data_IF_121708605212
#
_entry.id   IF_121708605212
#
_cell.length_a   1.000
_cell.length_b   1.000
_cell.length_c   1.000
_cell.angle_alpha   90.00
_cell.angle_beta   90.00
_cell.angle_gamma   90.00
#
_symmetry.space_group_name_H-M   'P 1'
#
loop_
_entity.id
_entity.type
_entity.pdbx_description
1 polymer ?
#
# COMPACT_ATOMS: atom_id res chain seq x y z
N UNK A 1 -67.88 -41.90 36.48
CA UNK A 1 -68.41 -41.06 35.52
C UNK A 1 -66.68 -40.52 35.11
N UNK A 2 -65.87 -41.14 34.07
CA UNK A 2 -64.51 -39.97 33.74
C UNK A 2 -65.03 -38.44 33.71
N UNK A 3 -64.48 -37.73 34.61
CA UNK A 3 -64.27 -36.31 33.79
C UNK A 3 -63.50 -36.15 32.41
N UNK A 4 -64.08 -35.21 31.44
CA UNK A 4 -63.59 -35.03 30.63
C UNK A 4 -62.52 -34.66 30.51
N UNK A 5 -61.12 -34.69 30.03
CA UNK A 5 -60.28 -34.13 30.12
C UNK A 5 -60.57 -32.71 28.85
N UNK A 6 -61.17 -31.13 29.44
CA UNK A 6 -61.15 -30.11 28.28
C UNK A 6 -59.85 -29.31 28.14
N UNK A 7 -59.16 -30.08 28.22
CA UNK A 7 -57.69 -29.14 27.60
C UNK A 7 -57.12 -29.67 25.95
N UNK A 8 -58.07 -29.02 25.11
CA UNK A 8 -57.13 -29.35 23.89
C UNK A 8 -55.43 -29.33 24.09
N UNK A 9 -54.89 -30.70 23.74
CA UNK A 9 -53.58 -30.25 23.71
C UNK A 9 -53.33 -29.64 22.57
N UNK A 10 -52.26 -28.63 22.28
CA UNK A 10 -52.14 -27.98 20.90
C UNK A 10 -50.98 -28.72 20.18
N UNK A 11 -51.73 -29.02 18.97
CA UNK A 11 -51.10 -30.24 17.88
C UNK A 11 -49.98 -29.10 17.47
N UNK A 12 -49.69 -28.09 17.38
CA UNK A 12 -48.91 -27.20 17.02
C UNK A 12 -47.70 -26.70 17.47
N UNK A 13 -46.74 -27.22 17.54
CA UNK A 13 -45.30 -26.60 18.06
C UNK A 13 -45.30 -25.78 18.69
N UNK A 14 -44.88 -25.40 20.03
CA UNK A 14 -45.13 -23.99 20.58
C UNK A 14 -43.81 -23.43 20.21
N UNK A 15 -43.76 -22.26 19.44
CA UNK A 15 -42.38 -21.36 19.30
C UNK A 15 -41.91 -20.78 19.92
N UNK A 16 -41.31 -21.11 20.70
CA UNK A 16 -40.74 -20.13 22.34
C UNK A 16 -39.54 -20.14 22.72
N UNK A 17 -38.75 -19.45 22.90
CA UNK A 17 -36.90 -19.39 23.02
C UNK A 17 -37.10 -19.97 24.43
N UNK A 18 -36.34 -20.76 24.44
CA UNK A 18 -36.01 -21.70 25.91
C UNK A 18 -34.87 -20.90 26.48
N UNK A 19 -35.06 -21.08 27.87
CA UNK A 19 -34.25 -20.55 28.68
C UNK A 19 -32.83 -20.47 28.61
N UNK A 20 -32.21 -21.35 28.11
CA UNK A 20 -30.37 -22.12 27.92
C UNK A 20 -30.84 -22.63 26.66
N UNK A 21 -29.69 -22.28 25.79
CA UNK A 21 -29.43 -22.82 24.27
C UNK A 21 -28.20 -24.24 24.63
N UNK A 22 -28.01 -24.91 23.75
CA UNK A 22 -27.37 -26.53 23.42
C UNK A 22 -26.04 -25.64 22.42
N UNK A 23 -25.07 -25.97 23.08
CA UNK A 23 -23.85 -25.85 22.33
C UNK A 23 -24.02 -26.78 21.05
N UNK A 24 -24.18 -27.97 20.63
CA UNK A 24 -24.73 -29.38 19.74
C UNK A 24 -25.80 -28.78 18.68
N UNK A 25 -26.45 -27.89 18.66
CA UNK A 25 -27.21 -27.81 17.95
C UNK A 25 -27.01 -25.85 16.97
N UNK A 26 -25.84 -25.23 17.78
CA UNK A 26 -25.47 -24.40 17.23
C UNK A 26 -24.82 -24.35 15.35
N UNK A 27 -24.22 -25.53 15.21
CA UNK A 27 -22.99 -25.92 14.50
C UNK A 27 -24.06 -25.73 13.40
N UNK A 28 -24.98 -26.84 13.42
CA UNK A 28 -26.23 -27.32 12.15
C UNK A 28 -27.12 -25.98 12.05
N UNK A 29 -27.53 -25.11 12.60
CA UNK A 29 -28.66 -23.97 12.82
C UNK A 29 -27.87 -22.53 12.28
N UNK A 30 -26.32 -22.91 12.22
CA UNK A 30 -26.03 -21.36 11.48
C UNK A 30 -26.26 -21.44 10.10
N UNK A 31 -27.11 -19.63 9.70
CA UNK A 31 -27.15 -19.38 8.12
C UNK A 31 -25.58 -19.62 7.34
N UNK A 32 -24.20 -19.32 7.70
CA UNK A 32 -23.17 -19.15 6.84
C UNK A 32 -22.64 -20.38 7.39
N UNK A 33 -22.07 -20.65 8.64
CA UNK A 33 -21.48 -21.57 9.57
C UNK A 33 -20.21 -21.26 8.80
N UNK A 34 -19.85 -20.09 9.36
CA UNK A 34 -18.46 -19.32 9.36
C UNK A 34 -17.75 -19.95 10.32
N UNK A 35 -18.13 -19.74 11.48
CA UNK A 35 -17.45 -19.51 12.78
C UNK A 35 -17.82 -21.61 13.43
N UNK A 36 -18.66 -22.24 12.42
CA UNK A 36 -19.21 -23.55 12.76
C UNK A 36 -17.84 -24.55 13.88
N UNK A 37 -16.71 -24.04 13.26
CA UNK A 37 -15.51 -24.92 13.91
C UNK A 37 -15.03 -24.52 15.14
N UNK A 38 -15.44 -23.75 15.87
CA UNK A 38 -14.59 -22.25 16.66
C UNK A 38 -15.86 -23.01 18.16
N UNK A 39 -14.91 -23.63 18.67
CA UNK A 39 -15.79 -24.38 20.33
C UNK A 39 -15.90 -23.44 21.42
N UNK A 40 -15.32 -22.11 21.16
CA UNK A 40 -15.57 -20.88 21.85
C UNK A 40 -16.56 -20.03 21.70
N UNK A 41 -17.15 -20.03 19.95
CA UNK A 41 -17.90 -19.53 19.46
C UNK A 41 -19.45 -19.92 19.62
N UNK A 42 -19.04 -21.08 19.42
CA UNK A 42 -20.45 -22.39 19.97
C UNK A 42 -20.96 -22.91 21.65
N UNK A 43 -19.57 -22.50 22.14
CA UNK A 43 -20.30 -21.91 23.37
C UNK A 43 -21.01 -20.83 24.17
N UNK A 44 -20.07 -19.76 23.24
CA UNK A 44 -20.92 -18.21 23.77
C UNK A 44 -22.15 -17.58 23.12
N UNK A 45 -22.46 -18.67 21.77
CA UNK A 45 -24.12 -18.91 21.29
C UNK A 45 -24.79 -19.30 22.08
N UNK A 46 -24.23 -19.99 22.64
CA UNK A 46 -25.45 -20.81 23.42
C UNK A 46 -25.60 -20.31 25.32
N UNK A 47 -25.07 -20.07 25.16
CA UNK A 47 -24.88 -18.56 26.62
C UNK A 47 -26.04 -17.61 26.13
N UNK A 48 -25.29 -16.93 24.98
CA UNK A 48 -26.64 -16.00 24.61
C UNK A 48 -28.05 -16.24 24.53
N UNK A 49 -28.56 -17.32 24.48
CA UNK A 49 -29.78 -17.83 24.43
C UNK A 49 -30.32 -17.59 25.50
N UNK A 50 -29.42 -17.42 26.89
CA UNK A 50 -30.17 -17.14 28.06
C UNK A 50 -30.12 -15.74 28.63
N UNK A 51 -28.89 -14.99 28.04
CA UNK A 51 -29.00 -13.56 27.96
C UNK A 51 -29.93 -13.04 27.29
N UNK A 52 -30.45 -13.40 26.02
CA UNK A 52 -31.62 -13.11 25.36
C UNK A 52 -33.03 -13.27 26.31
N UNK A 53 -33.16 -14.36 26.77
CA UNK A 53 -34.12 -14.78 27.38
C UNK A 53 -34.39 -14.25 28.57
N UNK A 54 -33.62 -13.36 29.15
CA UNK A 54 -33.39 -12.83 30.47
C UNK A 54 -33.65 -11.24 29.89
N UNK A 55 -32.91 -10.55 29.26
CA UNK A 55 -33.20 -9.64 28.58
C UNK A 55 -34.63 -9.33 28.19
N UNK A 56 -35.13 -10.34 27.45
CA UNK A 56 -36.45 -9.89 27.02
C UNK A 56 -37.44 -9.94 28.02
N UNK A 57 -37.64 -10.83 28.96
CA UNK A 57 -38.99 -11.12 30.23
C UNK A 57 -39.30 -12.35 30.01
N UNK A 58 -38.11 -13.09 29.47
CA UNK A 58 -38.89 -15.23 29.21
C UNK A 58 -38.90 -15.45 30.51
N UNK A 59 -38.78 -14.77 31.63
CA UNK A 59 -39.17 -15.18 33.11
C UNK A 59 -40.43 -15.33 33.12
N UNK A 60 -41.02 -14.00 32.60
CA UNK A 60 -42.76 -13.73 32.74
C UNK A 60 -43.40 -14.04 31.50
N UNK A 61 -43.08 -13.43 30.65
CA UNK A 61 -43.68 -13.72 29.54
C UNK A 61 -43.30 -14.89 28.53
N UNK A 62 -43.46 -15.61 27.65
CA UNK A 62 -43.05 -16.44 26.56
C UNK A 62 -42.99 -15.88 25.55
N UNK A 63 -41.44 -16.03 24.70
CA UNK A 63 -40.84 -15.18 23.82
C UNK A 63 -41.12 -15.81 22.44
N UNK A 64 -41.50 -15.61 21.38
CA UNK A 64 -42.16 -16.29 20.46
C UNK A 64 -40.72 -16.26 18.86
N UNK A 65 -39.53 -16.59 19.62
CA UNK A 65 -38.35 -16.67 18.28
C UNK A 65 -37.45 -17.92 19.08
N UNK A 66 -36.74 -18.90 18.01
CA UNK A 66 -36.34 -19.97 18.44
C UNK A 66 -34.93 -19.77 19.26
N UNK A 67 -34.17 -20.64 19.43
CA UNK A 67 -32.63 -20.35 19.96
C UNK A 67 -32.23 -20.23 18.38
N UNK A 68 -32.26 -21.23 17.19
CA UNK A 68 -32.17 -20.98 16.49
C UNK A 68 -31.88 -19.64 15.23
N UNK A 69 -32.66 -18.73 15.87
CA UNK A 69 -32.62 -17.30 15.64
C UNK A 69 -31.56 -16.72 16.31
N UNK A 70 -31.36 -17.52 17.53
CA UNK A 70 -30.21 -16.46 18.32
C UNK A 70 -29.05 -16.62 18.11
N UNK A 71 -28.85 -17.95 17.58
CA UNK A 71 -27.51 -18.44 17.06
C UNK A 71 -27.27 -17.60 15.66
N UNK A 72 -28.38 -17.36 14.91
CA UNK A 72 -28.05 -16.64 13.83
C UNK A 72 -27.79 -15.52 14.04
N UNK A 73 -28.48 -14.48 14.41
CA UNK A 73 -28.21 -13.33 14.80
C UNK A 73 -26.53 -12.86 15.20
N UNK A 74 -26.29 -14.35 16.38
CA UNK A 74 -24.78 -14.55 16.97
C UNK A 74 -24.14 -14.08 15.95
N UNK A 75 -23.69 -15.18 15.37
CA UNK A 75 -23.36 -15.43 14.10
C UNK A 75 -22.94 -14.05 13.53
N UNK A 76 -24.13 -13.51 12.70
CA UNK A 76 -24.70 -12.19 11.90
C UNK A 76 -23.92 -10.83 13.18
N UNK A 77 -23.94 -10.45 14.38
CA UNK A 77 -23.16 -9.62 15.25
C UNK A 77 -21.55 -9.88 15.65
N UNK A 78 -20.93 -11.15 15.09
CA UNK A 78 -20.03 -11.39 15.19
C UNK A 78 -19.28 -10.71 13.64
N UNK A 79 -20.16 -10.85 12.57
CA UNK A 79 -19.68 -10.69 11.07
C UNK A 79 -19.76 -8.71 11.31
N UNK A 80 -20.34 -8.57 11.59
CA UNK A 80 -20.41 -7.52 12.00
C UNK A 80 -19.52 -6.57 12.55
N UNK A 81 -19.02 -7.13 13.28
CA UNK A 81 -18.03 -6.59 14.47
C UNK A 81 -16.99 -6.66 13.69
N UNK A 82 -16.57 -8.01 12.95
CA UNK A 82 -15.30 -8.02 11.70
C UNK A 82 -15.11 -7.54 10.59
N UNK A 83 -16.70 -6.69 10.14
CA UNK A 83 -16.36 -5.98 8.94
C UNK A 83 -16.00 -4.19 9.91
N UNK A 84 -16.91 -4.16 10.62
CA UNK A 84 -16.52 -2.81 11.17
C UNK A 84 -14.75 -2.64 11.61
N UNK A 85 -14.48 -3.79 12.26
CA UNK A 85 -12.50 -3.37 12.15
C UNK A 85 -11.53 -3.88 11.89
N UNK A 86 -12.34 -4.53 10.61
CA UNK A 86 -11.41 -4.25 9.52
C UNK A 86 -11.73 -3.56 8.13
N UNK A 87 -12.55 -2.73 8.16
CA UNK A 87 -12.47 -1.78 7.66
C UNK A 87 -12.17 -0.05 8.33
N UNK A 88 -11.88 -0.31 9.48
CA UNK A 88 -11.27 0.61 9.98
C UNK A 88 -9.62 0.46 10.17
N UNK A 89 -9.17 -0.85 10.09
CA UNK A 89 -7.63 -0.91 10.05
C UNK A 89 -7.59 -0.69 8.46
N UNK A 90 -8.13 -0.89 7.29
CA UNK A 90 -7.79 -0.84 5.97
C UNK A 90 -7.52 0.63 6.53
N UNK A 91 -8.42 1.39 6.69
CA UNK A 91 -8.03 3.01 6.47
C UNK A 91 -7.00 3.73 7.80
N UNK A 92 -6.96 2.61 8.33
CA UNK A 92 -5.46 2.94 8.64
C UNK A 92 -4.06 2.45 8.33
N UNK A 93 -4.02 1.41 7.46
CA UNK A 93 -3.02 0.40 6.64
C UNK A 93 -3.07 0.44 5.26
N UNK A 94 -4.02 1.41 4.99
CA UNK A 94 -4.23 1.38 2.76
C UNK A 94 -2.90 1.69 2.49
N UNK A 95 -2.19 3.00 2.76
CA UNK A 95 -1.10 3.85 2.23
C UNK A 95 -0.02 2.52 2.31
N UNK A 96 0.31 2.03 3.61
CA UNK A 96 1.47 1.43 3.56
C UNK A 96 1.38 -0.24 2.65
N UNK A 97 0.18 -0.49 2.71
CA UNK A 97 0.15 -1.85 1.79
C UNK A 97 -0.28 -1.34 0.53
N UNK A 98 0.10 -0.73 -0.13
CA UNK A 98 -0.42 -0.03 -1.28
C UNK A 98 0.30 -1.09 -2.11
N UNK A 99 0.36 -1.79 -2.91
CA UNK A 99 1.59 -2.42 -4.00
C UNK A 99 1.92 -3.57 -3.21
N UNK A 100 1.30 -4.38 -2.31
CA UNK A 100 1.39 -5.65 -1.51
C UNK A 100 0.87 -6.89 -2.07
N UNK A 101 0.92 -7.91 -2.19
CA UNK A 101 0.07 -8.53 -2.59
C UNK A 101 -1.09 -9.07 -2.15
N UNK A 102 -1.86 -8.90 -3.05
CA UNK A 102 -3.32 -9.82 -2.52
C UNK A 102 -4.68 -11.13 -2.16
N UNK A 103 -5.05 -10.98 -1.48
CA UNK A 103 -5.84 -12.27 -1.22
C UNK A 103 -6.87 -12.99 -1.99
N UNK A 104 -7.61 -13.66 -2.49
CA UNK A 104 -8.09 -13.98 -2.86
C UNK A 104 -9.56 -15.30 -2.16
N UNK A 105 -10.35 -14.75 -2.02
CA UNK A 105 -11.50 -15.43 -0.97
C UNK A 105 -12.70 -16.09 -1.65
N UNK A 106 -13.31 -16.67 -0.63
CA UNK A 106 -13.86 -17.74 -1.18
C UNK A 106 -15.58 -17.25 -0.69
N UNK A 107 -16.81 -17.41 -0.95
CA UNK A 107 -17.83 -17.46 -0.33
C UNK A 107 -17.80 -17.07 0.89
N UNK A 108 -17.18 -17.54 1.84
CA UNK A 108 -17.64 -16.66 3.36
C UNK A 108 -16.57 -15.90 3.79
N UNK A 109 -15.95 -15.20 3.12
CA UNK A 109 -14.86 -14.36 3.15
C UNK A 109 -13.64 -14.97 3.92
N UNK A 110 -13.29 -16.57 3.49
CA UNK A 110 -12.10 -16.97 4.12
C UNK A 110 -10.98 -16.71 3.06
N UNK A 111 -9.99 -17.10 3.23
CA UNK A 111 -8.81 -16.46 2.48
C UNK A 111 -8.79 -18.19 1.86
N UNK A 112 -8.29 -17.98 0.61
CA UNK A 112 -8.09 -19.54 -0.01
C UNK A 112 -6.81 -19.70 -0.09
N UNK A 113 -6.62 -21.13 -0.32
CA UNK A 113 -5.19 -21.68 -0.38
C UNK A 113 -4.05 -20.80 -1.83
N UNK A 114 -3.10 -19.71 -1.48
CA UNK A 114 -2.28 -19.12 -2.29
C UNK A 114 -1.09 -18.94 -1.82
N UNK A 115 -0.07 -18.22 -2.38
CA UNK A 115 0.89 -17.84 -2.02
C UNK A 115 1.08 -17.26 -0.71
N UNK A 116 0.24 -16.39 -0.62
CA UNK A 116 0.08 -15.50 0.42
C UNK A 116 -0.79 -16.46 1.91
N UNK A 117 -1.50 -17.26 1.79
CA UNK A 117 -2.08 -18.16 2.68
C UNK A 117 -0.65 -18.97 3.42
N UNK A 118 0.02 -19.26 2.01
CA UNK A 118 1.46 -20.32 2.93
C UNK A 118 2.18 -19.47 3.49
N UNK A 119 2.39 -17.85 3.67
CA UNK A 119 3.08 -17.45 4.08
C UNK A 119 2.96 -16.97 5.63
N UNK A 120 1.27 -17.16 5.79
CA UNK A 120 1.00 -16.85 6.78
C UNK A 120 1.09 -17.65 8.10
N UNK A 121 1.25 -19.13 7.60
CA UNK A 121 1.58 -19.98 8.84
C UNK A 121 0.42 -20.50 9.53
N UNK A 122 -0.76 -20.42 8.85
CA UNK A 122 -2.10 -20.51 9.68
C UNK A 122 -2.75 -19.23 10.91
N UNK A 123 -1.73 -18.16 10.71
CA UNK A 123 -2.11 -16.05 10.98
C UNK A 123 -3.27 -15.86 9.83
N UNK A 124 -3.69 -14.71 10.42
CA UNK A 124 -4.46 -14.25 9.88
C UNK A 124 -4.27 -12.78 9.40
N UNK A 125 -4.34 -12.12 8.33
CA UNK A 125 -3.64 -10.66 8.05
C UNK A 125 -3.67 -10.17 8.96
N UNK A 126 -5.42 -9.84 9.28
CA UNK A 126 -6.10 -8.36 10.09
C UNK A 126 -5.64 -8.61 11.39
N UNK A 127 -4.38 -9.88 12.29
CA UNK A 127 -4.24 -9.73 13.75
C UNK A 127 -2.45 -9.54 12.95
N UNK A 128 -2.04 -9.15 11.95
CA UNK A 128 -0.85 -8.92 12.52
C UNK A 128 -0.26 -7.53 12.36
N UNK A 129 0.21 -7.09 13.13
CA UNK A 129 0.99 -5.84 13.35
C UNK A 129 1.50 -4.82 11.96
N UNK A 130 0.78 -3.90 11.66
CA UNK A 130 1.34 -3.79 10.06
C UNK A 130 2.74 -2.87 10.48
N UNK A 131 4.03 -3.40 9.73
CA UNK A 131 5.38 -2.97 9.22
C UNK A 131 4.92 -1.52 8.86
N UNK A 132 5.09 -0.78 9.83
CA UNK A 132 4.47 0.89 9.00
C UNK A 132 6.20 1.23 8.15
N UNK A 133 5.95 1.12 6.89
CA UNK A 133 6.94 1.65 6.00
C UNK A 133 6.18 2.33 5.14
N UNK A 134 7.10 3.53 4.88
CA UNK A 134 7.11 4.61 3.95
C UNK A 134 7.05 4.26 2.71
N UNK A 135 5.94 3.35 2.30
CA UNK A 135 6.11 2.18 0.87
C UNK A 135 5.67 3.47 0.17
N UNK A 136 4.38 4.03 0.37
CA UNK A 136 4.07 5.00 -0.59
C UNK A 136 4.74 6.19 -1.04
N UNK A 137 5.47 6.90 -0.24
CA UNK A 137 5.73 7.94 -0.32
C UNK A 137 7.44 7.31 -1.03
N UNK A 138 7.91 6.15 -0.56
CA UNK A 138 9.06 5.66 -1.59
C UNK A 138 9.15 5.27 -2.96
N UNK A 139 7.75 4.60 -3.41
CA UNK A 139 7.15 4.65 -4.64
C UNK A 139 6.78 6.00 -5.24
N UNK A 140 6.46 7.12 -4.73
CA UNK A 140 6.28 8.71 -4.89
C UNK A 140 7.64 9.38 -5.31
N UNK A 141 8.79 8.99 -4.53
CA UNK A 141 10.17 9.57 -4.64
C UNK A 141 10.79 8.82 -5.72
N UNK A 142 10.50 7.53 -5.76
CA UNK A 142 11.39 6.84 -7.10
C UNK A 142 10.47 7.79 -8.50
N UNK A 143 9.48 7.64 -8.58
CA UNK A 143 9.54 8.75 -9.85
C UNK A 143 9.92 10.09 -9.54
N UNK A 144 9.94 10.98 -8.91
CA UNK A 144 10.75 11.60 -8.81
C UNK A 144 12.39 11.82 -8.70
N UNK A 145 12.85 10.36 -8.05
CA UNK A 145 14.00 10.14 -8.75
C UNK A 145 14.54 9.75 -9.95
N UNK A 146 13.69 9.40 -10.98
CA UNK A 146 13.76 9.11 -12.10
C UNK A 146 13.43 10.74 -12.98
N UNK A 147 13.31 11.56 -12.55
CA UNK A 147 13.38 13.14 -12.83
C UNK A 147 14.32 13.67 -12.47
N UNK A 148 15.18 13.09 -11.66
CA UNK A 148 16.09 13.98 -10.77
C UNK A 148 17.37 12.88 -11.33
N UNK A 149 17.42 11.54 -12.28
CA UNK A 149 18.36 11.01 -12.61
C UNK A 149 18.68 10.32 -11.45
N UNK A 150 18.36 10.11 -10.06
CA UNK A 150 19.42 9.04 -9.18
C UNK A 150 18.56 8.46 -9.05
N UNK A 151 18.61 6.58 -9.44
CA UNK A 151 17.90 5.82 -9.11
C UNK A 151 16.00 6.10 -10.10
N UNK A 152 14.86 5.25 -9.47
CA UNK A 152 13.61 5.53 -9.90
C UNK A 152 13.31 3.74 -10.29
N UNK A 153 11.65 3.74 -10.89
CA UNK A 153 11.28 2.33 -11.68
C UNK A 153 11.42 2.52 -12.96
N UNK A 154 11.70 3.48 -13.47
CA UNK A 154 11.84 3.52 -15.01
C UNK A 154 13.17 2.76 -15.64
N UNK A 155 13.46 1.63 -16.73
CA UNK A 155 14.53 1.71 -17.17
C UNK A 155 14.97 2.72 -17.98
N UNK A 156 16.66 3.02 -17.51
CA UNK A 156 17.47 4.01 -19.03
C UNK A 156 17.91 3.51 -20.35
N UNK A 157 17.88 3.15 -21.25
CA UNK A 157 18.73 2.84 -22.16
C UNK A 157 19.50 4.04 -22.78
N UNK A 158 20.58 3.39 -23.60
CA UNK A 158 21.49 4.01 -24.56
C UNK A 158 21.43 4.22 -25.57
N UNK A 159 21.93 4.87 -27.02
CA UNK A 159 21.76 4.96 -28.10
C UNK A 159 22.96 5.73 -28.21
N UNK A 160 23.56 5.86 -29.34
CA UNK A 160 24.67 6.39 -30.17
C UNK A 160 24.10 7.13 -31.62
N UNK A 161 24.38 8.40 -32.17
CA UNK A 161 24.11 8.60 -32.77
C UNK A 161 25.62 9.45 -34.07
N UNK A 162 25.70 8.58 -35.11
CA UNK A 162 26.86 8.77 -35.65
C UNK A 162 26.55 10.47 -36.34
N UNK A 163 27.43 11.40 -36.37
CA UNK A 163 28.20 12.28 -37.16
C UNK A 163 27.87 12.21 -38.61
N UNK A 164 27.29 13.17 -39.29
CA UNK A 164 27.62 13.96 -40.81
C UNK A 164 28.00 15.00 -40.63
N UNK A 165 28.87 14.90 -41.53
CA UNK A 165 29.88 16.36 -42.18
C UNK A 165 28.76 16.99 -42.92
N UNK A 166 28.33 18.09 -42.36
CA UNK A 166 27.34 18.94 -43.34
C UNK A 166 26.43 18.97 -42.66
N UNK A 167 25.60 18.02 -41.28
CA UNK A 167 24.58 17.75 -40.86
C UNK A 167 24.50 18.38 -39.03
N UNK A 168 23.36 19.18 -38.57
CA UNK A 168 23.78 19.70 -37.91
C UNK A 168 22.30 19.27 -37.01
N UNK A 169 21.53 18.83 -37.43
CA UNK A 169 19.94 18.32 -36.48
C UNK A 169 19.92 17.65 -37.28
N UNK A 170 19.39 16.59 -35.78
CA UNK A 170 19.20 14.75 -35.58
C UNK A 170 17.64 14.70 -34.96
N UNK A 171 17.01 13.79 -36.10
CA UNK A 171 15.77 13.64 -35.24
C UNK A 171 15.83 12.45 -34.63
N UNK A 172 15.78 12.46 -33.02
CA UNK A 172 16.09 11.32 -31.80
C UNK A 172 15.08 10.10 -32.04
N UNK A 173 14.09 10.70 -32.53
CA UNK A 173 12.87 10.10 -31.92
C UNK A 173 12.75 9.21 -33.54
N UNK A 174 12.83 9.34 -34.51
CA UNK A 174 12.91 8.73 -35.38
C UNK A 174 13.89 7.63 -35.59
N UNK A 175 15.60 8.05 -35.13
CA UNK A 175 16.81 6.99 -34.97
C UNK A 175 16.48 5.98 -34.29
N UNK A 176 15.97 6.48 -33.31
CA UNK A 176 15.85 5.31 -31.84
C UNK A 176 15.26 4.61 -32.23
N UNK A 177 13.74 5.21 -32.75
CA UNK A 177 12.20 3.79 -33.10
C UNK A 177 12.90 3.04 -34.44
N UNK A 178 13.75 3.54 -35.49
CA UNK A 178 14.21 2.70 -36.32
C UNK A 178 14.58 1.50 -35.49
N UNK A 179 15.93 1.97 -34.93
CA UNK A 179 17.30 1.01 -34.17
C UNK A 179 16.11 -0.25 -33.65
N UNK A 180 14.99 0.26 -32.83
CA UNK A 180 13.80 -0.57 -31.79
C UNK A 180 13.36 -1.11 -32.40
N UNK A 181 13.28 -1.11 -34.48
CA UNK A 181 12.23 -1.72 -34.83
C UNK A 181 13.02 -2.84 -35.72
N UNK A 182 14.49 -2.72 -36.00
CA UNK A 182 15.33 -3.55 -36.64
C UNK A 182 15.57 -4.68 -35.96
N UNK A 183 15.66 -3.98 -34.19
CA UNK A 183 16.30 -4.34 -33.18
C UNK A 183 17.95 -4.89 -33.30
N UNK A 184 18.62 -4.40 -34.07
CA UNK A 184 19.93 -4.14 -34.22
C UNK A 184 20.46 -2.51 -34.55
N UNK A 185 21.60 -1.93 -33.55
CA UNK A 185 22.55 -1.14 -34.03
C UNK A 185 22.92 -0.80 -35.67
N UNK A 186 23.39 0.10 -35.81
CA UNK A 186 24.18 0.31 -37.12
C UNK A 186 25.73 -0.52 -37.39
N UNK A 187 25.51 -1.09 -36.14
CA UNK A 187 27.01 -1.85 -36.25
C UNK A 187 26.50 -3.71 -36.32
N UNK A 188 25.31 -3.73 -36.26
CA UNK A 188 24.30 -4.95 -36.39
C UNK A 188 24.75 -5.86 -34.98
N UNK A 189 24.90 -5.03 -33.76
CA UNK A 189 24.40 -5.52 -32.81
C UNK A 189 23.48 -5.52 -31.55
N UNK A 190 22.81 -6.31 -31.23
CA UNK A 190 21.54 -6.10 -30.72
C UNK A 190 21.50 -4.90 -29.73
N UNK A 191 20.23 -4.50 -29.85
CA UNK A 191 19.42 -3.28 -29.00
C UNK A 191 18.97 -3.74 -27.67
N UNK A 192 18.97 -3.26 -26.71
CA UNK A 192 18.49 -3.94 -25.38
C UNK A 192 16.84 -3.40 -25.18
N UNK A 193 16.63 -2.51 -26.11
CA UNK A 193 15.38 -1.31 -26.25
C UNK A 193 14.71 -1.90 -27.60
N UNK A 194 14.93 -3.37 -28.00
CA UNK A 194 13.58 -3.87 -29.21
C UNK A 194 12.53 -4.07 -29.41
N UNK A 195 11.63 -3.70 -30.03
CA UNK A 195 10.20 -3.40 -30.11
C UNK A 195 9.62 -2.52 -28.66
N UNK A 196 10.44 -2.16 -27.98
CA UNK A 196 9.86 -1.08 -26.55
C UNK A 196 9.41 0.44 -27.02
N UNK A 197 9.70 0.55 -28.27
CA UNK A 197 9.71 2.56 -28.53
C UNK A 197 8.37 2.40 -29.38
N UNK A 198 8.15 1.36 -30.38
CA UNK A 198 6.61 1.64 -31.23
C UNK A 198 5.94 2.94 -31.33
N UNK A 199 5.15 3.45 -31.02
CA UNK A 199 4.93 4.92 -31.55
C UNK A 199 4.54 5.69 -30.18
N UNK A 200 5.58 5.25 -29.09
CA UNK A 200 5.60 6.21 -28.04
C UNK A 200 6.86 7.13 -27.70
N UNK A 201 6.57 8.34 -27.15
CA UNK A 201 7.30 9.09 -26.96
C UNK A 201 8.86 8.88 -26.34
N UNK A 202 9.61 9.10 -27.42
CA UNK A 202 11.16 8.53 -26.04
C UNK A 202 11.30 10.04 -25.13
N UNK A 203 11.32 10.14 -24.11
CA UNK A 203 12.48 10.57 -23.47
C UNK A 203 14.09 11.11 -23.01
N UNK A 204 14.26 11.66 -23.43
CA UNK A 204 15.59 12.09 -23.30
C UNK A 204 16.41 12.43 -22.40
N UNK A 205 17.40 12.08 -21.63
CA UNK A 205 17.66 12.59 -19.80
C UNK A 205 18.88 12.95 -20.31
N UNK A 206 20.14 12.59 -21.06
CA UNK A 206 21.36 12.96 -21.33
C UNK A 206 21.76 12.88 -22.97
N UNK A 207 22.41 14.14 -23.17
CA UNK A 207 23.24 13.90 -24.37
C UNK A 207 24.77 14.18 -23.77
N UNK A 208 25.76 13.19 -24.85
CA UNK A 208 27.27 13.64 -24.20
C UNK A 208 27.82 12.79 -25.22
N UNK A 209 29.71 13.08 -25.26
CA UNK A 209 29.73 12.52 -26.31
C UNK A 209 31.36 12.07 -25.52
N UNK A 210 31.85 11.08 -26.12
CA UNK A 210 33.70 10.84 -25.41
C UNK A 210 34.41 11.19 -26.62
N UNK A 211 35.21 12.11 -26.25
CA UNK A 211 36.08 11.96 -27.44
C UNK A 211 37.11 11.19 -27.57
N UNK A 212 37.92 10.05 -28.00
CA UNK A 212 38.55 8.82 -27.88
C UNK A 212 40.13 9.66 -27.17
N UNK A 213 40.46 11.54 -27.18
CA UNK A 213 41.42 12.08 -27.03
C UNK A 213 41.19 12.29 -25.42
N UNK A 214 40.10 12.34 -24.50
CA UNK A 214 39.61 12.53 -23.17
C UNK A 214 40.66 11.35 -22.09
N UNK A 215 41.98 11.14 -23.17
CA UNK A 215 42.76 10.78 -22.32
C UNK A 215 43.04 11.43 -21.35
N UNK A 216 43.38 11.78 -19.76
CA UNK A 216 43.42 13.01 -19.12
C UNK A 216 44.85 13.24 -19.22
N UNK A 217 45.41 13.97 -20.54
CA UNK A 217 46.69 13.71 -20.41
C UNK A 217 47.05 15.24 -20.15
N UNK A 218 47.52 15.19 -18.35
CA UNK A 218 48.23 16.03 -17.38
C UNK A 218 49.60 17.04 -18.10
N UNK A 219 50.02 16.15 -19.14
CA UNK A 219 50.84 16.51 -19.73
C UNK A 219 51.00 16.35 -20.81
N UNK A 220 50.11 17.09 -21.54
CA UNK A 220 49.52 17.04 -23.29
C UNK A 220 50.62 16.52 -24.33
N UNK A 221 51.12 14.69 -24.44
CA UNK A 221 52.76 14.41 -25.21
C UNK A 221 52.17 13.32 -25.95
N UNK A 222 52.52 13.33 -27.03
CA UNK A 222 53.34 12.27 -27.59
C UNK A 222 54.84 11.52 -28.04
N UNK A 223 55.69 11.78 -27.35
CA UNK A 223 56.95 11.33 -28.06
C UNK A 223 57.98 12.15 -27.22
N UNK A 224 58.06 12.16 -25.40
CA UNK A 224 59.48 12.07 -24.47
C UNK A 224 60.32 14.03 -24.36
N UNK A 225 59.60 14.81 -23.57
CA UNK A 225 60.07 15.66 -22.76
C UNK A 225 58.94 16.62 -22.08
N UNK A 226 59.05 16.55 -20.50
CA UNK A 226 58.39 17.56 -20.07
C UNK A 226 58.92 19.01 -19.63
N UNK A 227 58.76 20.02 -20.73
CA UNK A 227 59.69 21.59 -20.39
C UNK A 227 59.00 21.88 -19.90
N UNK A 228 58.74 22.36 -18.36
CA UNK A 228 58.14 22.76 -17.66
C UNK A 228 58.78 24.28 -18.13
N UNK A 229 57.75 25.14 -18.72
CA UNK A 229 58.85 26.82 -19.21
C UNK A 229 59.45 27.70 -18.12
N UNK A 230 60.36 27.03 -17.58
CA UNK A 230 61.29 28.31 -16.84
C UNK A 230 61.87 29.03 -18.16
N UNK A 231 61.44 30.32 -17.77
CA UNK A 231 61.59 31.50 -18.22
C UNK A 231 63.60 31.63 -18.83
N UNK A 232 64.10 30.22 -18.78
CA UNK A 232 65.35 30.35 -19.35
C UNK A 232 65.85 30.07 -20.65
N UNK A 233 66.89 30.59 -21.04
CA UNK A 233 67.57 30.87 -22.34
C UNK A 233 67.62 29.37 -22.70
N UNK A 234 66.92 29.07 -24.06
CA UNK A 234 67.26 27.34 -24.64
C UNK A 234 68.62 27.35 -25.38
N UNK A 235 69.58 27.00 -24.33
CA UNK A 235 70.89 26.86 -24.70
C UNK A 235 71.47 26.22 -25.32
N UNK A 236 72.61 25.46 -26.20
CA UNK A 236 72.43 24.79 -27.53
C UNK A 236 73.00 23.27 -26.48
N UNK A 237 73.20 23.21 -25.09
CA UNK A 237 73.13 21.76 -24.65
C UNK A 237 71.98 21.54 -23.83
N UNK A 238 71.21 20.40 -24.22
CA UNK A 238 70.48 19.97 -23.76
C UNK A 238 70.98 18.87 -22.42
N UNK A 239 70.34 18.94 -21.83
CA UNK A 239 69.73 17.08 -20.74
C UNK A 239 70.87 17.96 -19.58
N UNK A 240 70.69 18.93 -18.72
CA UNK A 240 70.42 18.53 -17.25
C UNK A 240 69.13 18.10 -16.62
N UNK A 241 69.51 17.14 -16.20
CA UNK A 241 67.71 16.43 -15.51
C UNK A 241 67.34 17.17 -14.25
N UNK A 242 66.85 18.34 -14.40
CA UNK A 242 65.72 19.20 -12.53
C UNK A 242 64.56 17.96 -12.66
N UNK A 243 65.02 17.73 -11.24
CA UNK A 243 63.81 17.01 -10.73
C UNK A 243 63.58 18.13 -9.57
N UNK A 244 62.03 18.27 -10.02
CA UNK A 244 61.43 19.39 -9.40
C UNK A 244 59.99 18.75 -8.81
N UNK A 245 60.22 18.83 -7.14
CA UNK A 245 59.00 18.57 -6.30
C UNK A 245 57.77 19.21 -6.46
N UNK A 246 56.85 18.96 -7.39
CA UNK A 246 56.21 19.90 -7.29
C UNK A 246 54.22 19.60 -6.54
N UNK A 247 54.10 20.26 -5.36
CA UNK A 247 53.03 19.94 -4.64
C UNK A 247 51.37 19.42 -5.11
N UNK A 248 50.94 18.67 -4.23
CA UNK A 248 49.69 18.74 -4.97
C UNK A 248 48.56 19.69 -5.88
N UNK A 249 48.56 20.48 -4.92
CA UNK A 249 47.83 21.37 -4.67
C UNK A 249 48.09 22.39 -6.61
N UNK A 250 49.64 22.60 -6.88
CA UNK A 250 49.69 23.30 -7.92
C UNK A 250 49.07 22.05 -9.06
N UNK A 251 49.64 21.04 -9.24
CA UNK A 251 48.89 20.25 -10.14
C UNK A 251 47.71 19.87 -10.21
N UNK A 252 46.59 20.10 -8.82
CA UNK A 252 45.31 20.49 -9.08
C UNK A 252 45.05 21.51 -9.77
N UNK A 253 45.67 22.86 -9.71
CA UNK A 253 45.62 23.99 -9.99
C UNK A 253 45.56 24.39 -11.47
N UNK A 254 46.75 23.69 -12.08
CA UNK A 254 47.19 23.43 -13.01
C UNK A 254 45.84 22.46 -14.19
N UNK A 255 45.87 21.49 -13.37
CA UNK A 255 44.63 21.03 -14.20
C UNK A 255 43.45 21.97 -14.27
N UNK A 256 43.06 22.56 -13.06
CA UNK A 256 41.94 22.96 -13.65
C UNK A 256 41.99 24.59 -14.79
N UNK A 257 43.16 25.13 -14.67
CA UNK A 257 43.27 25.86 -15.76
C UNK A 257 43.26 25.45 -16.95
N UNK A 258 44.08 24.12 -17.82
CA UNK A 258 43.73 23.15 -18.40
C UNK A 258 42.23 23.32 -18.76
N UNK A 259 41.48 22.49 -18.12
CA UNK A 259 40.07 22.31 -18.32
C UNK A 259 39.84 23.39 -18.85
N UNK A 260 39.37 24.74 -18.05
CA UNK A 260 39.14 25.74 -19.14
C UNK A 260 39.63 26.25 -19.85
N UNK A 261 40.81 25.88 -20.51
CA UNK A 261 41.56 26.25 -21.77
C UNK A 261 40.88 25.23 -22.52
N UNK A 262 40.59 24.44 -22.38
CA UNK A 262 39.24 23.26 -23.22
C UNK A 262 38.13 23.77 -23.49
N UNK A 263 37.80 24.01 -22.60
CA UNK A 263 36.22 24.55 -22.79
C UNK A 263 36.18 25.95 -23.97
N UNK A 264 36.97 26.32 -23.18
CA UNK A 264 37.28 27.90 -24.28
C UNK A 264 38.34 27.67 -25.38
N UNK A 265 38.94 27.29 -25.86
CA UNK A 265 39.90 27.06 -26.90
C UNK A 265 39.66 25.94 -28.29
N UNK A 266 38.86 24.44 -27.53
CA UNK A 266 38.62 23.51 -28.39
C UNK A 266 37.57 23.71 -28.90
N UNK A 267 36.48 24.32 -28.53
CA UNK A 267 35.23 24.37 -29.00
C UNK A 267 34.15 23.28 -28.33
N UNK A 268 34.12 23.24 -27.03
CA UNK A 268 33.27 22.13 -26.72
C UNK A 268 31.82 21.84 -27.57
N UNK A 269 31.93 20.44 -27.83
CA UNK A 269 30.24 20.80 -28.61
C UNK A 269 29.53 21.18 -27.96
N UNK A 270 28.18 22.25 -28.16
CA UNK A 270 26.67 21.96 -27.28
C UNK A 270 25.88 21.90 -27.74
N UNK A 271 24.65 21.63 -26.87
CA UNK A 271 23.73 21.00 -27.97
C UNK A 271 22.12 21.46 -27.64
N UNK A 272 21.03 21.61 -28.79
CA UNK A 272 19.78 22.52 -27.92
C UNK A 272 19.44 21.24 -28.44
N UNK A 273 18.27 20.90 -27.67
CA UNK A 273 17.33 19.35 -27.41
C UNK A 273 15.95 20.32 -27.40
N UNK A 274 15.23 20.31 -28.69
CA UNK A 274 13.85 20.97 -28.84
C UNK A 274 13.11 19.50 -29.59
N UNK A 275 11.70 19.49 -28.54
CA UNK A 275 11.11 18.28 -29.35
C UNK A 275 11.68 16.79 -29.74
N UNK A 276 12.72 16.43 -28.92
CA UNK A 276 13.30 14.99 -29.72
C UNK A 276 14.34 15.54 -31.08
N UNK A 277 14.60 16.59 -31.21
CA UNK A 277 15.37 17.24 -32.48
C UNK A 277 16.30 17.63 -31.59
N UNK A 278 17.41 16.94 -31.60
CA UNK A 278 19.31 17.16 -31.18
C UNK A 278 19.94 18.67 -32.25
N UNK A 279 19.70 19.34 -32.04
CA UNK A 279 20.87 20.40 -32.77
C UNK A 279 22.41 20.51 -32.28
N UNK A 280 23.27 20.19 -32.46
CA UNK A 280 24.76 20.28 -32.23
C UNK A 280 25.84 21.85 -32.99
N UNK A 281 26.32 22.32 -31.69
CA UNK A 281 27.14 23.38 -31.94
C UNK A 281 29.05 22.63 -31.80
N UNK A 282 29.67 23.39 -32.56
CA UNK A 282 29.56 23.61 -33.99
C UNK A 282 29.19 22.85 -34.49
N UNK A 283 28.38 23.09 -35.92
CA UNK A 283 28.33 22.07 -37.45
C UNK A 283 29.32 20.71 -36.95
N UNK A 284 29.21 19.91 -37.32
CA UNK A 284 30.09 18.52 -37.55
C UNK A 284 30.93 18.66 -38.62
N UNK A 285 31.89 18.49 -38.50
CA UNK A 285 33.46 18.39 -39.63
C UNK A 285 34.19 17.05 -39.29
N UNK A 286 34.95 16.69 -40.57
CA UNK A 286 35.74 15.68 -40.53
C UNK A 286 36.73 15.19 -39.14
N UNK A 287 36.76 16.16 -38.41
CA UNK A 287 37.46 15.84 -36.99
C UNK A 287 36.73 15.79 -36.09
N UNK A 288 35.34 16.02 -36.30
CA UNK A 288 34.62 15.72 -35.07
C UNK A 288 34.07 14.42 -34.83
N UNK A 289 33.67 14.49 -33.26
CA UNK A 289 33.54 12.87 -32.83
C UNK A 289 32.21 12.07 -33.47
N UNK A 290 32.59 10.75 -33.86
CA UNK A 290 32.08 10.35 -34.82
C UNK A 290 30.57 10.05 -34.11
N UNK A 291 30.17 9.95 -32.52
CA UNK A 291 29.54 9.57 -32.08
C UNK A 291 29.20 10.21 -30.86
N UNK A 292 27.72 10.89 -30.74
CA UNK A 292 26.86 11.27 -29.66
C UNK A 292 26.27 10.10 -28.99
N UNK A 293 26.36 10.46 -27.67
CA UNK A 293 25.40 8.99 -26.84
C UNK A 293 24.79 10.05 -26.11
N UNK A 294 23.53 9.34 -26.30
CA UNK A 294 22.05 10.02 -25.58
C UNK A 294 21.36 9.18 -24.67
N UNK A 295 21.07 9.06 -23.57
CA UNK A 295 20.46 8.43 -22.50
C UNK A 295 19.42 8.73 -22.12
N UNK A 296 17.83 8.00 -22.63
CA UNK A 296 16.65 8.10 -22.90
C UNK A 296 16.24 6.75 -21.95
N UNK A 297 14.33 7.38 -21.74
CA UNK A 297 13.24 6.61 -21.29
C UNK A 297 12.51 6.29 -22.13
N UNK A 298 11.73 5.46 -22.41
CA UNK A 298 10.22 5.45 -23.20
C UNK A 298 9.02 5.26 -22.34
N UNK A 299 8.13 6.36 -22.55
CA UNK A 299 7.10 6.13 -21.79
C UNK A 299 6.34 4.95 -21.59
N UNK A 300 6.43 4.62 -20.50
CA UNK A 300 5.36 3.55 -19.86
C UNK A 300 4.55 4.15 -19.91
N UNK A 301 3.14 3.29 -19.73
CA UNK A 301 2.32 3.23 -19.23
C UNK A 301 1.99 2.64 -17.70
N UNK A 302 1.29 3.55 -16.47
CA UNK A 302 1.24 3.39 -15.67
C UNK A 302 0.86 2.05 -14.93
N UNK A 303 0.02 1.11 -16.03
CA UNK A 303 -0.09 0.00 -15.06
C UNK A 303 0.80 -1.27 -16.08
N UNK A 304 1.81 -0.94 -16.95
CA UNK A 304 2.94 -1.76 -17.55
C UNK A 304 3.69 -2.05 -16.53
N UNK A 305 3.98 -3.33 -16.18
CA UNK A 305 5.18 -3.79 -15.22
C UNK A 305 6.67 -3.58 -15.60
N UNK A 306 7.31 -3.48 -14.90
CA UNK A 306 9.03 -3.55 -15.23
C UNK A 306 9.14 -4.75 -14.89
N UNK A 307 9.66 -5.39 -16.19
CA UNK A 307 10.56 -6.82 -16.52
C UNK A 307 11.74 -7.13 -15.64
N UNK A 308 12.17 -5.91 -14.58
CA UNK A 308 13.60 -5.99 -14.25
C UNK A 308 13.45 -5.99 -12.89
N UNK A 309 12.21 -5.47 -12.25
CA UNK A 309 11.70 -5.52 -10.91
C UNK A 309 10.16 -5.52 -10.69
N UNK A 310 9.85 -6.26 -9.43
CA UNK A 310 8.57 -5.82 -9.25
C UNK A 310 8.28 -4.66 -8.07
N UNK A 311 7.75 -3.32 -9.20
CA UNK A 311 7.30 -2.38 -8.66
C UNK A 311 5.98 -2.53 -7.85
N UNK A 312 5.37 -3.54 -7.52
CA UNK A 312 3.94 -3.78 -6.85
C UNK A 312 3.08 -3.41 -7.79
N UNK A 313 2.71 -3.27 -8.27
CA UNK A 313 1.54 -2.18 -9.68
C UNK A 313 0.31 -3.23 -9.38
N UNK A 314 0.66 -4.49 -9.88
CA UNK A 314 -0.85 -6.07 -9.43
C UNK A 314 -0.69 -6.58 -7.88
N UNK A 315 -0.21 -5.38 -6.97
CA UNK A 315 -0.48 -5.40 -5.47
C UNK A 315 -1.97 -5.19 -5.11
N UNK A 316 -2.22 -4.79 -3.79
CA UNK A 316 -2.72 -3.95 -3.62
C UNK A 316 -3.34 -2.81 -3.50
N UNK A 317 -3.94 -2.15 -4.79
CA UNK A 317 -4.66 -1.04 -4.77
C UNK A 317 -5.58 -0.10 -4.65
N UNK A 318 -6.45 -0.80 -3.57
CA UNK A 318 -7.83 -0.08 -2.72
C UNK A 318 -8.71 -1.29 -2.01
N UNK A 319 -9.33 -0.52 -0.80
CA UNK A 319 -9.85 -1.44 -0.55
C UNK A 319 -10.28 -2.80 -0.58
N UNK A 320 -11.15 -2.99 -1.48
CA UNK A 320 -11.44 -4.81 -2.17
C UNK A 320 -10.60 -5.69 -2.43
N UNK A 321 -9.34 -5.04 -2.64
CA UNK A 321 -7.88 -6.00 -2.64
C UNK A 321 -7.22 -6.00 -1.70
N UNK A 322 -7.59 -5.83 -0.22
CA UNK A 322 -6.69 -6.14 0.81
C UNK A 322 -7.07 -7.31 1.45
N UNK A 323 -5.73 -8.09 2.26
CA UNK A 323 -6.00 -9.46 1.90
C UNK A 323 -6.91 -9.61 4.01
N UNK A 324 -7.76 -8.45 3.90
CA UNK A 324 -8.49 -9.01 5.58
C UNK A 324 -9.54 -10.04 5.31
N UNK A 325 -9.46 -11.14 6.18
CA UNK A 325 -10.50 -12.16 5.80
C UNK A 325 -11.56 -11.65 7.23
N UNK A 326 -12.19 -12.58 7.58
CA UNK A 326 -13.15 -12.14 8.86
C UNK A 326 -12.37 -12.57 9.88
N UNK A 327 -12.67 -11.73 11.41
CA UNK A 327 -11.69 -12.21 12.68
C UNK A 327 -11.96 -12.95 12.88
N UNK A 328 -11.27 -14.25 13.80
CA UNK A 328 -11.19 -15.29 14.05
C UNK A 328 -11.89 -15.18 15.60
N UNK A 329 -12.78 -15.56 15.84
CA UNK A 329 -14.04 -15.43 17.17
C UNK A 329 -13.23 -15.75 18.27
N UNK A 330 -12.05 -16.03 18.58
CA UNK A 330 -10.91 -17.02 19.63
C UNK A 330 -9.68 -16.10 19.91
N UNK A 331 -9.86 -14.53 19.03
CA UNK A 331 -8.89 -13.70 18.70
C UNK A 331 -9.58 -12.72 18.92
N UNK A 332 -10.77 -12.26 19.15
CA UNK A 332 -11.78 -11.22 19.43
C UNK A 332 -11.88 -11.17 21.30
N UNK A 333 -11.20 -9.85 21.68
CA UNK A 333 -11.05 -9.15 23.19
C UNK A 333 -12.48 -9.25 24.32
N UNK A 334 -12.34 -9.16 25.06
CA UNK A 334 -13.89 -9.11 26.01
C UNK A 334 -14.53 -7.78 25.75
N UNK A 335 -13.81 -6.45 25.46
CA UNK A 335 -14.44 -5.50 24.62
C UNK A 335 -15.44 -5.70 23.67
N UNK A 336 -14.62 -6.22 22.80
CA UNK A 336 -15.12 -6.80 21.37
C UNK A 336 -16.73 -7.66 21.72
N UNK A 337 -16.21 -8.91 22.63
CA UNK A 337 -17.39 -9.95 22.78
C UNK A 337 -18.41 -9.21 23.64
N UNK A 338 -18.25 -7.88 24.79
CA UNK A 338 -19.43 -7.88 25.32
C UNK A 338 -20.34 -6.90 23.66
N UNK A 339 -19.54 -6.14 23.18
CA UNK A 339 -20.29 -5.60 22.05
C UNK A 339 -21.04 -6.54 21.26
N UNK A 340 -20.41 -7.50 20.91
CA UNK A 340 -21.30 -8.74 19.64
C UNK A 340 -22.72 -9.05 20.59
N UNK A 341 -22.54 -8.90 22.10
CA UNK A 341 -23.36 -9.53 23.06
C UNK A 341 -24.58 -8.66 22.63
N UNK A 342 -24.42 -6.97 22.74
CA UNK A 342 -25.01 -6.14 23.19
C UNK A 342 -25.61 -5.53 21.55
N UNK A 343 -25.06 -6.60 20.52
CA UNK A 343 -25.70 -6.02 18.92
C UNK A 343 -26.52 -7.31 18.68
N UNK A 344 -25.85 -8.74 19.35
CA UNK A 344 -26.81 -9.87 18.97
C UNK A 344 -28.03 -9.71 19.46
N UNK A 345 -28.28 -8.94 21.06
CA UNK A 345 -29.87 -8.48 21.75
C UNK A 345 -30.35 -7.92 20.62
N UNK A 346 -30.07 -6.44 19.58
CA UNK A 346 -30.98 -5.70 19.24
C UNK A 346 -30.96 -6.28 17.76
N UNK A 347 -30.52 -7.41 17.39
CA UNK A 347 -30.68 -8.07 16.04
C UNK A 347 -31.65 -9.26 16.54
N UNK A 348 -31.98 -9.60 17.77
CA UNK A 348 -33.01 -10.48 18.96
C UNK A 348 -34.14 -9.68 18.44
N UNK A 349 -33.99 -8.13 19.53
CA UNK A 349 -35.43 -7.83 19.16
C UNK A 349 -35.93 -6.96 17.66
N UNK A 350 -34.89 -7.10 16.69
CA UNK A 350 -35.44 -7.17 15.73
C UNK A 350 -36.31 -8.22 14.76
N UNK A 351 -36.10 -8.97 15.20
CA UNK A 351 -36.58 -10.52 14.82
C UNK A 351 -37.45 -10.52 15.84
N UNK A 352 -37.68 -10.90 16.85
CA UNK A 352 -38.71 -10.52 17.22
C UNK A 352 -40.02 -9.54 17.05
N UNK A 353 -39.53 -8.09 16.99
CA UNK A 353 -40.82 -7.29 16.36
C UNK A 353 -41.56 -7.67 15.30
N UNK A 354 -40.25 -8.62 14.04
CA UNK A 354 -40.58 -8.93 12.95
C UNK A 354 -41.77 -10.16 13.57
N UNK A 355 -41.39 -10.61 14.24
CA UNK A 355 -42.75 -12.16 14.16
C UNK A 355 -44.00 -11.81 14.47
N UNK A 356 -43.89 -10.78 16.10
CA UNK A 356 -44.79 -9.97 16.64
C UNK A 356 -45.85 -9.30 15.56
N UNK A 357 -45.03 -8.55 14.47
CA UNK A 357 -46.13 -7.60 13.84
C UNK A 357 -46.33 -8.96 12.73
N UNK A 358 -46.29 -10.10 12.60
CA UNK A 358 -47.45 -11.01 11.65
C UNK A 358 -48.34 -11.20 12.69
N UNK A 359 -48.04 -11.70 14.27
CA UNK A 359 -49.65 -11.68 14.73
C UNK A 359 -50.54 -10.36 15.51
N UNK A 360 -50.61 -8.84 14.78
CA UNK A 360 -50.44 -7.83 15.37
C UNK A 360 -51.61 -7.93 16.69
N UNK A 361 -52.95 -8.48 16.12
CA UNK A 361 -54.10 -8.81 16.69
C UNK A 361 -54.12 -9.99 17.35
N UNK A 362 -54.26 -10.91 18.71
CA UNK A 362 -54.43 -12.06 19.26
C UNK A 362 -55.68 -11.88 19.59
N UNK A 363 -57.39 -12.30 18.47
CA UNK A 363 -58.73 -12.08 19.52
C UNK A 363 -58.37 -13.50 20.48
N UNK A 364 -58.96 -12.66 21.55
CA UNK A 364 -59.49 -13.21 22.95
C UNK A 364 -60.77 -13.35 22.92
N UNK A 365 -61.47 -14.47 23.54
CA UNK A 365 -62.64 -14.16 23.81
C UNK A 365 -63.11 -12.98 24.73
N UNK A 366 -63.71 -12.15 24.00
CA UNK A 366 -64.39 -11.01 24.52
C UNK A 366 -63.35 -9.36 24.87
N UNK A 367 -61.86 -9.97 24.41
CA UNK A 367 -60.83 -8.55 24.35
C UNK A 367 -59.54 -9.13 23.23
N UNK A 368 -59.17 -7.85 22.39
CA UNK A 368 -58.04 -8.03 21.64
C UNK A 368 -56.57 -7.88 22.66
N UNK A 369 -55.80 -8.83 22.56
CA UNK A 369 -54.18 -8.44 22.60
C UNK A 369 -53.25 -7.79 21.56
N UNK A 370 -52.99 -6.75 21.77
CA UNK A 370 -52.22 -5.89 21.02
C UNK A 370 -50.79 -6.29 20.87
N UNK A 371 -49.91 -7.08 20.30
CA UNK A 371 -48.46 -7.13 19.99
C UNK A 371 -47.74 -5.84 20.26
N UNK A 372 -46.46 -5.59 21.10
CA UNK A 372 -45.88 -4.39 21.10
C UNK A 372 -44.52 -4.57 19.54
N UNK A 373 -44.77 -4.99 18.69
CA UNK A 373 -44.33 -5.16 17.17
C UNK A 373 -43.09 -4.52 16.84
N UNK A 374 -44.23 -2.86 16.30
CA UNK A 374 -43.32 -1.90 16.04
C UNK A 374 -42.99 -0.99 17.11
N UNK A 375 -42.82 -1.11 18.37
CA UNK A 375 -42.13 -0.30 18.68
C UNK A 375 -41.18 -1.23 19.19
N UNK A 376 -40.75 -2.88 19.19
CA UNK A 376 -39.47 -3.42 19.33
C UNK A 376 -38.64 -3.04 17.81
N UNK A 377 -39.37 -3.15 16.96
CA UNK A 377 -38.73 -2.82 15.64
C UNK A 377 -37.87 -1.17 15.71
N UNK A 378 -38.55 -0.29 16.30
CA UNK A 378 -37.84 1.01 16.54
C UNK A 378 -36.48 0.89 17.41
N UNK A 379 -36.79 0.38 18.55
CA UNK A 379 -35.62 -0.06 19.66
C UNK A 379 -34.59 -0.50 18.66
N UNK A 380 -34.85 -1.65 18.45
CA UNK A 380 -33.69 -2.92 17.45
C UNK A 380 -33.02 -2.19 16.82
N UNK A 381 -34.04 -1.08 15.74
CA UNK A 381 -33.11 0.01 14.82
C UNK A 381 -31.81 0.99 15.81
N UNK A 382 -32.77 1.44 16.28
CA UNK A 382 -31.94 3.02 17.19
C UNK A 382 -30.69 2.32 18.20
N UNK A 383 -30.91 0.95 18.51
CA UNK A 383 -29.80 0.12 19.46
C UNK A 383 -28.29 -0.42 18.40
N UNK A 384 -29.08 -0.73 17.46
CA UNK A 384 -28.12 -1.29 16.38
C UNK A 384 -27.63 -0.17 15.74
N UNK A 385 -27.97 1.32 15.46
CA UNK A 385 -27.50 2.53 14.93
C UNK A 385 -26.53 2.89 15.96
N UNK A 386 -26.78 3.37 17.38
CA UNK A 386 -25.67 3.60 18.00
C UNK A 386 -24.80 3.16 18.45
N UNK A 387 -25.02 1.30 18.56
CA UNK A 387 -24.15 0.52 18.50
C UNK A 387 -23.01 0.56 17.69
N UNK A 388 -23.03 0.58 16.36
CA UNK A 388 -22.81 0.85 15.12
C UNK A 388 -21.64 2.39 15.11
N UNK A 389 -22.48 3.28 15.47
CA UNK A 389 -21.51 4.88 15.48
C UNK A 389 -20.53 4.63 16.67
N UNK A 390 -21.42 4.13 18.09
CA UNK A 390 -20.36 3.99 19.24
C UNK A 390 -19.01 3.37 19.04
N UNK A 391 -19.13 2.03 18.12
CA UNK A 391 -18.05 1.21 17.84
C UNK A 391 -16.79 2.02 17.00
N UNK A 392 -17.63 3.10 15.95
CA UNK A 392 -16.96 3.62 14.59
C UNK A 392 -16.05 4.59 15.48
N UNK A 393 -17.11 5.94 16.41
CA UNK A 393 -16.21 6.42 17.10
C UNK A 393 -15.40 6.39 17.95
N UNK A 394 -15.29 5.43 18.29
CA UNK A 394 -14.39 4.55 19.43
C UNK A 394 -13.16 4.54 18.76
N UNK A 395 -13.01 3.80 17.35
CA UNK A 395 -12.13 3.11 16.48
C UNK A 395 -11.69 4.30 15.91
N UNK A 396 -12.10 5.40 15.62
CA UNK A 396 -11.90 6.48 14.24
C UNK A 396 -11.01 7.76 15.66
N UNK A 397 -11.13 7.31 17.16
CA UNK A 397 -10.35 7.53 18.35
C UNK A 397 -8.65 6.95 18.21
N UNK A 398 -8.60 6.00 17.91
CA UNK A 398 -7.63 5.23 17.63
C UNK A 398 -6.72 4.58 16.32
N UNK A 399 -7.61 5.72 15.36
CA UNK A 399 -6.38 5.96 14.46
C UNK A 399 -5.09 5.59 14.57
N UNK A 400 -3.81 5.52 14.36
CA UNK A 400 -2.47 5.31 14.21
C UNK A 400 -1.96 6.95 14.28
N UNK A 401 -2.76 7.86 13.84
CA UNK A 401 -2.64 9.53 13.07
C UNK A 401 -2.92 9.89 14.61
N UNK A 402 -3.67 9.64 14.73
CA UNK A 402 -4.64 10.39 16.11
C UNK A 402 -3.63 9.61 17.32
N UNK A 403 -3.40 8.48 17.12
CA UNK A 403 -2.49 8.38 18.80
C UNK A 403 -1.17 8.90 18.71
N UNK A 404 -0.44 8.74 17.61
CA UNK A 404 0.74 9.50 17.57
C UNK A 404 0.52 11.05 17.64
N UNK A 405 -0.47 11.71 17.52
CA UNK A 405 -0.48 12.90 17.97
C UNK A 405 -0.67 13.11 19.78
N UNK A 406 -1.79 12.48 20.37
CA UNK A 406 -1.84 12.39 21.53
C UNK A 406 -0.57 11.86 22.12
N UNK A 407 0.70 11.29 21.79
CA UNK A 407 1.72 11.06 22.52
C UNK A 407 2.65 11.58 22.09
N UNK A 408 2.42 12.72 21.11
CA UNK A 408 3.43 14.01 21.19
C UNK A 408 3.00 14.94 22.03
N UNK A 409 1.65 15.07 22.11
CA UNK A 409 1.10 15.72 23.24
C UNK A 409 1.48 15.64 24.76
N UNK A 410 1.25 13.88 24.97
CA UNK A 410 2.03 13.57 26.19
C UNK A 410 3.19 13.92 26.46
N UNK A 411 4.37 13.82 25.34
CA UNK A 411 5.63 14.02 25.77
C UNK A 411 6.16 15.82 25.78
N UNK A 412 4.96 16.69 25.10
CA UNK A 412 4.92 17.56 25.16
C UNK A 412 4.87 18.17 26.81
N UNK A 413 3.57 17.51 27.15
CA UNK A 413 3.03 17.81 28.69
C UNK A 413 4.10 17.24 29.64
N UNK A 414 4.87 15.80 29.27
CA UNK A 414 5.77 15.68 30.24
C UNK A 414 6.89 16.43 30.66
N UNK A 415 7.78 17.44 29.49
CA UNK A 415 8.91 18.33 29.07
C UNK A 415 7.73 19.30 29.58
N UNK A 416 6.79 19.94 29.82
CA UNK A 416 6.64 21.02 30.70
C UNK A 416 6.28 20.81 32.41
N UNK A 417 5.94 19.51 32.66
CA UNK A 417 6.19 19.12 34.07
C UNK A 417 8.11 19.06 34.45
N UNK A 418 8.82 18.62 32.99
CA UNK A 418 10.67 18.53 34.12
C UNK A 418 11.00 19.61 33.96
N UNK A 419 10.75 20.48 32.87
CA UNK A 419 10.59 22.59 32.87
C UNK A 419 10.93 22.76 34.59
N UNK A 420 9.93 22.25 35.63
CA UNK A 420 9.79 22.39 36.76
C UNK A 420 10.28 21.80 37.65
N UNK A 421 11.31 21.16 36.82
CA UNK A 421 11.92 20.03 38.02
C UNK A 421 13.87 20.97 37.87
N UNK A 422 13.89 21.42 39.33
CA UNK A 422 15.10 21.92 38.91
C UNK A 422 16.51 21.25 38.98
N UNK A 423 16.66 21.23 37.68
CA UNK A 423 18.15 20.52 37.55
C UNK A 423 18.92 21.06 38.75
N UNK A 424 19.90 19.55 39.46
CA UNK A 424 20.55 19.66 40.35
C UNK A 424 22.01 20.11 40.16
N UNK A 425 22.40 19.84 38.73
CA UNK A 425 23.43 20.44 38.17
C UNK A 425 23.46 21.43 37.25
N UNK A 426 23.98 22.74 37.49
CA UNK A 426 24.14 23.73 36.47
C UNK A 426 25.49 23.57 35.30
N UNK A 427 24.82 23.82 34.53
CA UNK A 427 25.92 23.76 32.87
C UNK A 427 26.03 25.45 32.86
N UNK A 428 27.28 25.36 33.35
CA UNK A 428 27.39 26.91 32.53
C UNK A 428 27.92 27.00 31.36
#
# INVERSE_FOLDING_TARGET
>A
MSIPNLRPESQTSQVILPSTGTVGDVAATLPYGIYKDSTDFLSGAAEQVAYVYKKLGGDVLDIEIKADNVYANYEEAVLEYSYIINSHQAKNVLSDFLGTTTGSFDHKGELKTSELSSSLSGTTMSLKYPRFEFAYARRVAEGMGVDAGVGGNITEYSASIKTVSGQQDYDLQTIISSAATTGTDAAGNTVPYKGLVGNKRILIKRVYYKTPHAMWRFYGYYGGLNTVGNLSNYGQYADDSTFEVIPTWQNKAQSLAFEDSIYTRNSHYSYELTDNWLRIYPKPVSSSPAYFWVSFSVSTDPWEKNERADDGIDGVNNMNTLPFENIPYKNINSIGKQWIRRFCLSLCKETLGQVRSKFATIPIPGSEVTLNGADLLGQAKEEQENLRTELKELLDELTYGKMMVGDAESVEAVNNIQKKIPLKVFVG
#
